data_IF_345227008357
#
_entry.id   IF_345227008357
#
_cell.length_a   1.000
_cell.length_b   1.000
_cell.length_c   1.000
_cell.angle_alpha   90.00
_cell.angle_beta   90.00
_cell.angle_gamma   90.00
#
_symmetry.space_group_name_H-M   'P 1'
#
loop_
_entity.id
_entity.type
_entity.pdbx_description
1 polymer ?
#
# COMPACT_ATOMS: atom_id res chain seq x y z
N UNK A 1 -21.85 -3.51 -16.43
CA UNK A 1 -21.71 -2.96 -14.58
C UNK A 1 -20.16 -2.93 -14.61
N UNK A 2 -19.79 -1.74 -14.69
CA UNK A 2 -18.69 -2.09 -14.21
C UNK A 2 -17.82 -1.69 -12.49
N UNK A 3 -17.09 -3.07 -11.79
CA UNK A 3 -16.61 -3.13 -10.74
C UNK A 3 -16.00 -1.55 -10.16
N UNK A 4 -17.24 -1.35 -8.93
CA UNK A 4 -16.30 0.25 -8.77
C UNK A 4 -14.89 0.02 -8.49
N UNK A 5 -13.99 1.04 -9.04
CA UNK A 5 -12.66 1.12 -9.10
C UNK A 5 -12.76 2.32 -7.76
N UNK A 6 -12.94 1.49 -6.89
CA UNK A 6 -12.54 1.70 -4.94
C UNK A 6 -11.60 2.60 -5.19
N UNK A 7 -10.43 2.65 -5.95
CA UNK A 7 -9.04 3.48 -5.64
C UNK A 7 -9.31 5.18 -5.86
N UNK A 8 -10.49 5.15 -6.31
CA UNK A 8 -10.95 6.67 -7.17
C UNK A 8 -12.29 7.15 -6.63
N UNK A 9 -13.16 6.19 -6.16
CA UNK A 9 -14.16 6.34 -5.57
C UNK A 9 -14.28 6.58 -4.16
N UNK A 10 -15.20 7.73 -3.42
CA UNK A 10 -14.75 8.34 -2.19
C UNK A 10 -15.74 7.11 -1.54
N UNK A 11 -16.56 5.90 -2.00
CA UNK A 11 -17.12 5.02 -0.93
C UNK A 11 -18.31 5.66 -0.14
N UNK A 12 -18.97 4.79 0.82
CA UNK A 12 -19.97 4.91 1.61
C UNK A 12 -19.92 3.90 2.84
N UNK A 13 -19.28 2.80 3.03
CA UNK A 13 -18.95 1.73 4.23
C UNK A 13 -17.81 2.84 4.82
N UNK A 14 -17.39 2.41 6.26
CA UNK A 14 -16.40 3.22 7.49
C UNK A 14 -14.86 2.51 6.67
N UNK A 15 -14.18 3.85 6.55
CA UNK A 15 -12.66 3.55 5.90
C UNK A 15 -12.19 2.81 7.16
N UNK A 16 -11.10 1.95 6.53
CA UNK A 16 -9.77 1.19 7.35
C UNK A 16 -9.06 1.83 7.71
N UNK A 17 -8.15 1.28 8.60
CA UNK A 17 -7.02 1.89 8.89
C UNK A 17 -5.53 1.17 8.33
N UNK A 18 -4.69 1.90 7.79
CA UNK A 18 -3.63 1.61 7.36
C UNK A 18 -2.10 2.03 7.82
N UNK A 19 -1.48 0.88 8.11
CA UNK A 19 -0.33 0.79 9.01
C UNK A 19 0.75 0.25 7.91
N UNK A 20 2.35 1.30 7.96
CA UNK A 20 2.95 0.54 7.34
C UNK A 20 4.31 0.33 8.36
N UNK A 21 4.96 -0.36 8.21
CA UNK A 21 6.18 -0.98 9.19
C UNK A 21 7.35 0.50 9.13
N UNK A 22 7.45 0.69 7.84
CA UNK A 22 8.24 2.13 7.74
C UNK A 22 7.97 2.99 6.27
N UNK A 23 8.30 4.36 6.57
CA UNK A 23 8.18 4.97 5.50
C UNK A 23 9.14 5.55 4.28
N UNK A 24 10.04 4.76 4.83
CA UNK A 24 11.17 5.30 3.89
C UNK A 24 12.28 3.82 3.59
N UNK A 25 12.38 3.24 2.33
CA UNK A 25 13.28 2.01 1.83
C UNK A 25 14.32 2.20 1.46
N UNK A 26 15.33 1.56 0.42
CA UNK A 26 16.04 1.01 -0.43
C UNK A 26 15.46 0.05 -1.20
N UNK A 27 15.65 0.21 -2.67
CA UNK A 27 15.41 -0.85 -3.60
C UNK A 27 16.08 -2.11 -2.89
N UNK A 28 15.16 -3.08 -3.28
CA UNK A 28 15.77 -5.15 -2.72
C UNK A 28 14.78 -4.75 -1.02
N UNK A 29 14.51 -3.99 -0.63
CA UNK A 29 14.17 -4.17 0.75
C UNK A 29 12.43 -4.57 0.53
N UNK A 30 12.29 -5.24 1.92
CA UNK A 30 10.26 -5.50 2.29
C UNK A 30 9.84 -4.34 3.04
N UNK A 31 9.17 -3.76 2.58
CA UNK A 31 8.19 -3.08 3.42
C UNK A 31 6.86 -3.61 3.55
N UNK A 32 6.04 -3.88 4.81
CA UNK A 32 4.91 -4.47 5.55
C UNK A 32 3.87 -3.43 5.17
N UNK A 33 2.64 -3.72 4.67
CA UNK A 33 1.74 -3.22 4.76
C UNK A 33 0.99 -3.81 5.69
N UNK A 34 -0.27 -3.28 6.12
CA UNK A 34 -1.31 -3.78 7.35
C UNK A 34 -3.04 -2.86 7.15
N UNK A 35 -3.45 -3.73 6.42
CA UNK A 35 -5.03 -2.94 6.33
C UNK A 35 -5.97 -3.36 7.84
N UNK A 36 -6.25 -2.56 8.57
CA UNK A 36 -7.26 -3.08 9.35
C UNK A 36 -8.53 -2.58 9.31
N UNK A 37 -9.51 -3.57 9.60
CA UNK A 37 -10.83 -3.09 9.70
C UNK A 37 -11.40 -3.69 11.19
N UNK A 38 -12.63 -2.79 10.92
CA UNK A 38 -13.74 -3.48 12.39
C UNK A 38 -14.34 -4.74 12.48
N UNK A 39 -14.15 -5.18 13.56
CA UNK A 39 -15.32 -7.00 13.74
C UNK A 39 -16.16 -6.57 12.89
N UNK A 40 -17.27 -5.73 12.83
CA UNK A 40 -18.38 -6.01 12.35
C UNK A 40 -18.86 -5.63 10.78
N UNK A 41 -17.23 -5.45 9.77
CA UNK A 41 -17.06 -5.22 9.03
C UNK A 41 -17.51 -6.47 8.22
N UNK A 42 -18.82 -6.15 7.19
CA UNK A 42 -18.64 -7.36 6.28
C UNK A 42 -17.60 -7.43 5.11
N UNK A 43 -16.67 -7.13 5.55
CA UNK A 43 -15.85 -7.39 3.86
C UNK A 43 -15.43 -8.91 3.33
N UNK A 44 -15.69 -8.29 1.80
CA UNK A 44 -15.42 -9.71 0.98
C UNK A 44 -14.28 -9.67 0.61
N UNK A 45 -13.37 -8.21 0.33
CA UNK A 45 -12.61 -8.07 -0.58
C UNK A 45 -11.73 -6.72 -0.24
N UNK A 46 -10.57 -7.05 0.48
CA UNK A 46 -9.51 -6.01 0.69
C UNK A 46 -8.71 -5.11 -0.54
N UNK A 47 -8.43 -4.20 -0.49
CA UNK A 47 -7.98 -3.53 -1.81
C UNK A 47 -6.85 -2.93 -1.22
N UNK A 48 -5.65 -2.68 -2.09
CA UNK A 48 -4.60 -1.58 -1.48
C UNK A 48 -4.37 -0.74 -2.70
N UNK A 49 -4.12 0.84 -2.48
CA UNK A 49 -4.62 1.07 -3.90
C UNK A 49 -2.79 2.34 -3.73
N UNK A 50 -1.97 2.38 -5.18
CA UNK A 50 -1.02 3.23 -4.71
C UNK A 50 -1.14 4.42 -5.53
N UNK A 51 -1.20 5.64 -5.35
CA UNK A 51 -1.38 6.70 -6.31
C UNK A 51 -2.94 6.26 -7.21
N UNK A 52 -3.77 6.26 -6.16
CA UNK A 52 -5.06 6.09 -6.89
C UNK A 52 -5.23 4.90 -7.85
N UNK A 53 -4.50 3.97 -8.03
CA UNK A 53 -4.45 2.72 -8.82
C UNK A 53 -4.57 1.23 -7.77
N UNK A 54 -5.57 0.80 -8.11
CA UNK A 54 -5.14 -0.89 -7.33
C UNK A 54 -3.85 -1.94 -7.54
N UNK A 55 -2.92 -1.74 -6.95
CA UNK A 55 -1.49 -2.76 -6.94
C UNK A 55 -1.73 -4.17 -6.36
N UNK A 56 -2.33 -4.20 -5.12
CA UNK A 56 -2.94 -5.61 -4.40
C UNK A 56 -4.43 -5.88 -4.17
N UNK A 57 -5.11 -7.18 -4.33
CA UNK A 57 -6.06 -7.44 -3.33
C UNK A 57 -6.40 -8.64 -2.59
N UNK A 58 -6.85 -8.96 -1.54
CA UNK A 58 -7.17 -10.39 -1.05
C UNK A 58 -8.35 -10.63 -1.15
N UNK A 59 -9.08 -11.84 -0.82
CA UNK A 59 -10.37 -12.15 -0.51
C UNK A 59 -10.41 -11.84 0.97
N UNK A 60 -11.53 -11.41 1.60
CA UNK A 60 -11.74 -11.07 3.01
C UNK A 60 -11.66 -12.66 3.48
N UNK A 61 -11.20 -13.02 4.65
CA UNK A 61 -11.66 -14.32 5.20
C UNK A 61 -12.57 -14.20 6.80
N UNK A 62 -13.08 -14.90 7.50
CA UNK A 62 -14.00 -15.12 8.33
C UNK A 62 -13.26 -15.04 9.37
N UNK A 63 -13.19 -13.65 10.28
CA UNK A 63 -12.99 -13.77 11.75
C UNK A 63 -11.37 -12.86 11.47
N UNK A 64 -10.57 -12.09 10.07
CA UNK A 64 -9.71 -11.71 9.84
C UNK A 64 -9.87 -10.18 9.77
N UNK A 65 -9.43 -9.47 10.95
CA UNK A 65 -9.28 -7.87 10.99
C UNK A 65 -8.17 -7.42 10.66
N UNK A 66 -6.93 -7.98 10.38
CA UNK A 66 -5.60 -7.71 9.57
C UNK A 66 -5.41 -8.04 8.51
N UNK A 67 -5.37 -7.50 7.33
CA UNK A 67 -4.83 -8.39 5.87
C UNK A 67 -3.47 -7.26 6.02
N UNK A 68 -2.19 -8.27 5.34
CA UNK A 68 -0.85 -8.06 5.08
C UNK A 68 -0.78 -7.92 3.54
N UNK A 69 0.12 -7.08 3.31
CA UNK A 69 0.33 -6.90 1.81
C UNK A 69 2.00 -6.87 1.92
N UNK A 70 3.10 -7.84 1.76
CA UNK A 70 4.33 -7.35 1.49
C UNK A 70 4.84 -6.93 0.43
N UNK A 71 5.32 -5.68 0.00
CA UNK A 71 6.10 -4.89 -0.91
C UNK A 71 7.68 -5.18 -0.95
N UNK A 72 8.22 -5.79 -2.21
CA UNK A 72 9.07 -6.13 -2.62
C UNK A 72 9.26 -4.72 -3.12
N UNK A 73 10.27 -3.49 -2.73
CA UNK A 73 10.78 -2.05 -3.29
C UNK A 73 11.89 -2.27 -4.24
N UNK A 74 11.22 -1.63 -5.23
CA UNK A 74 11.82 -1.32 -6.66
C UNK A 74 12.14 0.10 -6.90
N UNK A 75 12.36 0.95 -7.74
CA UNK A 75 12.49 2.35 -7.86
C UNK A 75 11.34 2.89 -8.15
N UNK A 76 10.66 2.29 -8.72
CA UNK A 76 8.71 2.45 -8.78
C UNK A 76 7.62 1.90 -7.65
N UNK A 77 8.28 1.97 -6.66
CA UNK A 77 7.46 1.41 -5.08
C UNK A 77 7.16 2.93 -4.48
N UNK A 78 7.87 3.88 -4.61
CA UNK A 78 7.59 5.29 -4.51
C UNK A 78 6.17 6.06 -4.25
N UNK A 79 5.47 6.38 -3.74
CA UNK A 79 4.18 7.05 -3.88
C UNK A 79 3.49 6.85 -2.59
N UNK A 80 1.77 7.38 -2.88
CA UNK A 80 0.62 7.49 -1.63
C UNK A 80 -0.15 6.13 -1.92
N UNK A 81 -0.18 5.63 -0.84
CA UNK A 81 -0.68 4.43 -0.39
C UNK A 81 -1.95 4.32 0.57
N UNK A 82 -3.07 4.09 -0.02
CA UNK A 82 -3.73 3.91 0.60
C UNK A 82 -4.63 2.72 0.89
N UNK A 83 -5.71 1.71 1.90
CA UNK A 83 -6.18 0.78 2.04
C UNK A 83 -7.82 0.83 1.91
N UNK A 84 -8.83 0.17 1.33
CA UNK A 84 -10.10 -0.17 1.17
C UNK A 84 -10.45 -1.13 1.21
N UNK A 85 -11.97 -1.67 1.35
CA UNK A 85 -12.28 -2.95 1.16
C UNK A 85 -14.21 -2.58 0.53
N UNK A 86 -14.15 -3.61 0.06
CA UNK A 86 -15.67 -4.00 -0.83
C UNK A 86 -16.45 -5.14 -0.06
N UNK A 87 -17.74 -4.73 0.01
CA UNK A 87 -18.79 -5.79 0.87
C UNK A 87 -19.70 -6.30 -1.02
N UNK A 88 -19.48 -7.41 -1.10
CA UNK A 88 -19.94 -7.86 -2.04
C UNK A 88 -21.91 -9.00 -1.43
N UNK A 89 -22.49 -8.29 -1.54
CA UNK A 89 -24.03 -8.99 -0.78
C UNK A 89 -24.23 -10.33 -1.91
N UNK A 90 -25.86 -10.98 -1.23
CA UNK A 90 -25.90 -12.15 -2.16
C UNK A 90 -26.16 -12.44 -3.17
N UNK A 91 -26.71 -10.69 -3.24
CA UNK A 91 -27.16 -10.61 -5.14
C UNK A 91 -26.35 -9.62 -5.95
N UNK A 92 -24.91 -9.78 -5.45
CA UNK A 92 -23.83 -9.43 -6.06
C UNK A 92 -23.57 -7.87 -6.19
N UNK A 93 -24.28 -7.41 -5.71
CA UNK A 93 -23.68 -5.79 -5.19
C UNK A 93 -22.81 -5.07 -4.79
N UNK A 94 -22.02 -4.96 -5.44
CA UNK A 94 -20.84 -3.97 -4.40
C UNK A 94 -21.22 -2.71 -4.10
N UNK A 95 -20.15 -2.66 -2.68
CA UNK A 95 -20.65 -1.39 -1.89
C UNK A 95 -19.11 -1.65 -1.54
N UNK A 96 -18.20 0.00 -1.37
CA UNK A 96 -17.16 0.24 -1.85
C UNK A 96 -16.97 0.87 -0.20
N UNK A 97 -16.11 0.22 0.35
CA UNK A 97 -15.49 1.54 1.96
C UNK A 97 -14.97 3.05 1.58
N UNK A 98 -15.32 4.26 1.95
CA UNK A 98 -13.99 5.16 1.77
C UNK A 98 -12.78 4.45 2.45
N UNK A 99 -11.42 5.13 1.23
CA UNK A 99 -10.42 5.07 1.60
C UNK A 99 -9.99 5.31 3.07
N UNK A 100 -8.92 4.52 3.31
CA UNK A 100 -7.99 4.71 4.50
C UNK A 100 -7.33 5.86 4.49
N UNK A 101 -6.84 6.80 5.56
CA UNK A 101 -5.86 7.71 5.63
C UNK A 101 -4.65 7.57 5.01
N UNK A 102 -3.70 8.74 4.13
CA UNK A 102 -2.91 8.08 3.14
C UNK A 102 -1.39 8.16 3.89
N UNK A 103 -0.85 7.04 3.37
CA UNK A 103 0.16 6.78 3.55
C UNK A 103 1.35 7.32 2.59
N UNK A 104 2.14 7.74 2.69
CA UNK A 104 3.51 7.98 1.81
C UNK A 104 4.82 7.15 2.38
N UNK A 105 5.39 6.56 0.73
CA UNK A 105 6.79 5.18 0.91
C UNK A 105 7.37 6.03 -0.08
N UNK A 106 8.50 6.64 0.38
CA UNK A 106 9.76 7.01 -0.11
C UNK A 106 10.96 5.83 -0.35
N UNK A 107 11.15 5.86 -1.58
CA UNK A 107 12.17 4.51 -1.57
C UNK A 107 13.59 5.49 -1.73
N UNK A 108 14.71 5.45 -0.71
CA UNK A 108 15.84 6.58 -0.94
C UNK A 108 16.64 5.81 -1.89
N UNK A 109 17.23 6.50 -2.87
CA UNK A 109 18.20 5.80 -3.56
C UNK A 109 19.66 5.59 -2.79
N UNK A 110 20.21 4.59 -3.93
CA UNK A 110 21.10 4.41 -3.46
C UNK A 110 22.61 5.74 -3.11
N UNK A 111 22.60 5.90 -1.93
CA UNK A 111 23.42 7.02 -1.47
C UNK A 111 24.87 6.50 -2.17
N UNK A 112 24.95 7.26 -3.19
CA UNK A 112 26.28 6.82 -4.03
C UNK A 112 27.57 7.19 -2.99
N UNK A 113 28.33 5.89 -2.21
CA UNK A 113 29.67 6.24 -1.68
C UNK A 113 30.38 7.64 -2.37
N UNK A 114 30.72 7.99 -1.74
CA UNK A 114 31.30 9.52 -2.62
C UNK A 114 33.21 8.84 -2.26
N UNK A 115 33.56 8.84 -3.62
CA UNK A 115 34.71 8.19 -3.85
C UNK A 115 35.64 9.19 -3.04
N UNK A 116 36.35 8.94 -2.01
CA UNK A 116 37.41 9.45 -1.57
C UNK A 116 38.43 9.13 -2.51
N UNK A 117 38.55 9.66 -3.43
CA UNK A 117 39.61 9.60 -4.33
C UNK A 117 40.71 10.83 -3.78
N UNK A 118 41.26 10.17 -2.75
CA UNK A 118 42.88 10.97 -2.67
C UNK A 118 43.67 11.36 -3.74
N UNK A 119 43.42 12.55 -4.49
CA UNK A 119 44.87 12.50 -5.01
C UNK A 119 46.08 12.49 -4.78
N UNK A 120 47.10 11.79 -5.18
CA UNK A 120 47.73 11.32 -4.20
C UNK A 120 48.68 11.75 -5.51
N UNK A 121 49.45 12.79 -4.49
CA UNK A 121 50.67 13.62 -6.19
C UNK A 121 51.56 12.25 -5.98
N UNK A 122 52.24 12.88 -7.80
CA UNK A 122 53.10 12.17 -8.19
C UNK A 122 54.65 12.97 -8.85
N UNK A 123 55.44 12.93 -8.18
CA UNK A 123 56.98 12.70 -8.41
C UNK A 123 57.80 11.53 -9.35
N UNK A 124 58.88 11.81 -9.38
CA UNK A 124 59.66 12.50 -10.34
C UNK A 124 59.49 13.11 -11.94
#
# INVERSE_FOLDING_TARGET
MTAQDICRSPGYLPAPALFLNTFSAQEGQQVLFRCSIDQQTPATRIVFCKDGVEVYSLKAQQAELIYPMLLNVTRGSSGTYTCGYQHRNESNWVRSSALSASRNLTVTGETWHWGTGRHRSRPP
#
